data_IF_193695602433
#
_entry.id   IF_193695602433
#
_cell.length_a   1.000
_cell.length_b   1.000
_cell.length_c   1.000
_cell.angle_alpha   90.00
_cell.angle_beta   90.00
_cell.angle_gamma   90.00
#
_symmetry.space_group_name_H-M   'P 1'
#
loop_
_entity.id
_entity.type
_entity.pdbx_description
1 polymer ?
#
# COMPACT_ATOMS: atom_id res chain seq x y z
N UNK A 1 4.83 19.99 -21.76
CA UNK A 1 4.82 18.44 -21.11
C UNK A 1 4.06 18.31 -20.29
N UNK A 2 2.77 17.71 -20.01
CA UNK A 2 2.63 17.36 -18.64
C UNK A 2 3.17 16.44 -17.68
N UNK A 3 3.81 16.78 -16.78
CA UNK A 3 4.84 15.95 -15.69
C UNK A 3 3.68 15.21 -15.28
N UNK A 4 4.26 13.92 -15.23
CA UNK A 4 3.76 12.80 -14.64
C UNK A 4 4.22 12.16 -13.63
N UNK A 5 3.89 12.26 -12.13
CA UNK A 5 4.77 11.52 -11.33
C UNK A 5 4.95 9.77 -12.34
N UNK A 6 5.84 9.21 -11.82
CA UNK A 6 6.35 7.95 -12.24
C UNK A 6 6.67 7.13 -11.34
N UNK A 7 5.38 6.68 -10.47
CA UNK A 7 5.77 5.57 -9.56
C UNK A 7 6.66 4.50 -9.76
N UNK A 8 6.60 3.97 -10.70
CA UNK A 8 6.79 2.97 -10.91
C UNK A 8 8.86 2.95 -11.32
N UNK A 9 9.27 3.74 -11.98
CA UNK A 9 10.84 4.79 -11.54
C UNK A 9 11.11 4.74 -10.37
N UNK A 10 10.24 5.89 -9.30
CA UNK A 10 10.45 6.20 -8.42
C UNK A 10 10.72 4.85 -7.44
N UNK A 11 9.40 3.87 -7.47
CA UNK A 11 9.91 2.27 -6.72
C UNK A 11 10.91 1.74 -6.89
N UNK A 12 11.38 1.60 -8.77
CA UNK A 12 12.91 0.69 -8.97
C UNK A 12 13.78 1.34 -8.41
N UNK A 13 13.58 2.72 -8.25
CA UNK A 13 15.13 3.60 -7.93
C UNK A 13 15.32 3.36 -6.48
N UNK A 14 13.85 3.62 -5.37
CA UNK A 14 14.02 3.19 -3.98
C UNK A 14 14.40 2.04 -3.62
N UNK A 15 14.11 0.78 -4.56
CA UNK A 15 14.56 -0.58 -4.31
C UNK A 15 15.79 -0.92 -3.96
N UNK A 16 16.53 -0.07 -5.23
CA UNK A 16 18.05 -0.70 -4.85
C UNK A 16 19.46 0.33 -3.85
N UNK A 17 18.54 2.12 -3.70
CA UNK A 17 19.09 2.35 -2.42
C UNK A 17 18.44 2.32 -1.41
N UNK A 18 17.17 1.58 -1.13
CA UNK A 18 16.92 1.18 0.11
C UNK A 18 15.79 -0.17 -0.20
N UNK A 19 16.61 -1.30 0.17
CA UNK A 19 16.07 -2.53 -0.17
C UNK A 19 15.03 -3.04 0.98
N UNK A 20 15.26 -2.63 1.98
CA UNK A 20 14.52 -2.74 3.22
C UNK A 20 14.26 -1.44 3.92
N UNK A 21 13.09 -1.70 4.80
CA UNK A 21 13.16 -0.60 5.86
C UNK A 21 12.98 -1.16 7.06
N UNK A 22 13.13 -0.03 8.24
CA UNK A 22 12.51 -0.53 10.01
C UNK A 22 11.46 -0.31 9.95
N UNK A 23 10.59 0.34 9.39
CA UNK A 23 9.06 0.48 9.50
C UNK A 23 8.59 0.98 8.36
N UNK A 24 7.32 0.94 8.52
CA UNK A 24 6.25 1.92 7.21
C UNK A 24 6.42 3.54 7.05
N UNK A 25 6.94 4.02 8.69
CA UNK A 25 6.98 5.57 8.42
C UNK A 25 8.35 5.75 7.48
N UNK A 26 9.59 4.78 8.06
CA UNK A 26 10.60 4.75 6.81
C UNK A 26 10.54 4.15 5.84
N UNK A 27 9.03 3.95 5.41
CA UNK A 27 9.07 3.64 3.95
C UNK A 27 8.57 5.18 3.64
N UNK A 28 7.63 5.70 4.32
CA UNK A 28 7.16 6.85 3.99
C UNK A 28 8.19 8.06 3.54
N UNK A 29 8.94 7.92 4.79
CA UNK A 29 10.26 8.69 4.46
C UNK A 29 10.80 8.83 3.27
N UNK A 30 11.27 7.46 2.85
CA UNK A 30 12.19 7.43 1.73
C UNK A 30 11.58 7.47 0.24
N UNK A 31 10.07 7.10 0.28
CA UNK A 31 9.30 7.20 -0.89
C UNK A 31 9.57 9.00 -0.65
N UNK A 32 8.99 9.67 0.23
CA UNK A 32 8.26 11.15 0.18
C UNK A 32 9.64 11.78 -0.60
N UNK A 33 10.73 11.66 0.10
CA UNK A 33 12.47 12.03 0.04
C UNK A 33 13.02 11.89 -1.25
N UNK A 34 12.60 10.55 -1.83
CA UNK A 34 13.03 10.59 -3.82
C UNK A 34 11.74 11.19 -4.53
N UNK A 35 11.11 10.85 -4.01
CA UNK A 35 9.82 11.55 -4.86
C UNK A 35 10.27 13.39 -4.88
N UNK A 36 10.54 14.03 -4.00
CA UNK A 36 11.29 15.38 -3.70
C UNK A 36 12.12 15.40 -4.75
N UNK A 37 13.49 14.64 -4.78
CA UNK A 37 14.80 14.88 -4.74
C UNK A 37 14.39 14.64 -6.89
N UNK A 38 13.51 13.82 -7.55
CA UNK A 38 12.78 13.50 -8.54
C UNK A 38 12.09 14.51 -8.95
N UNK A 39 11.45 15.11 -8.23
CA UNK A 39 10.09 16.56 -8.50
C UNK A 39 10.34 17.32 -7.95
N UNK A 40 12.02 18.52 -8.04
CA UNK A 40 12.13 19.48 -6.83
C UNK A 40 11.04 20.36 -6.63
N UNK A 41 10.18 21.16 -8.00
CA UNK A 41 8.75 21.50 -7.88
C UNK A 41 7.70 21.33 -7.38
N UNK A 42 8.08 19.88 -7.11
CA UNK A 42 6.79 19.28 -6.20
C UNK A 42 6.43 19.79 -4.31
N UNK A 43 5.57 20.16 -4.11
CA UNK A 43 5.21 19.94 -2.13
C UNK A 43 5.06 18.74 -1.85
N UNK A 44 5.13 18.16 -0.54
CA UNK A 44 5.03 16.82 -0.17
C UNK A 44 4.17 17.59 1.21
N UNK A 45 3.32 16.65 1.34
CA UNK A 45 2.56 16.98 2.68
C UNK A 45 2.36 15.04 3.60
N UNK A 46 2.93 14.99 4.62
CA UNK A 46 2.89 13.45 5.61
C UNK A 46 1.71 13.53 6.25
N UNK A 47 1.18 12.53 6.26
CA UNK A 47 -0.10 12.56 7.21
C UNK A 47 -1.13 13.82 6.91
N UNK A 48 -1.33 13.73 5.48
CA UNK A 48 -2.79 14.54 5.15
C UNK A 48 -3.96 14.46 5.65
N UNK A 49 -4.54 15.28 6.32
CA UNK A 49 -5.97 15.11 6.55
C UNK A 49 -7.21 16.49 5.73
N UNK A 50 -7.56 15.37 4.46
CA UNK A 50 -8.98 16.43 3.46
C UNK A 50 -9.32 17.13 4.53
N UNK A 51 -10.01 18.72 4.16
CA UNK A 51 -10.85 19.27 4.80
C UNK A 51 -12.04 18.85 4.78
N UNK A 52 -13.01 18.24 3.94
CA UNK A 52 -14.06 17.47 3.58
C UNK A 52 -14.09 16.13 4.57
N UNK A 53 -12.75 15.65 4.87
CA UNK A 53 -13.10 14.18 6.29
C UNK A 53 -12.09 14.63 7.03
N UNK A 54 -12.19 14.80 8.21
CA UNK A 54 -11.21 14.93 9.39
C UNK A 54 -10.61 13.74 9.74
N UNK A 55 -11.05 12.65 9.23
CA UNK A 55 -11.17 11.12 9.97
C UNK A 55 -10.11 10.08 8.62
N UNK A 56 -10.13 10.75 7.85
CA UNK A 56 -9.16 10.43 6.37
C UNK A 56 -7.55 10.98 6.86
N UNK A 57 -6.70 10.00 7.03
CA UNK A 57 -5.16 10.58 6.70
C UNK A 57 -4.53 10.00 5.62
N UNK A 58 -4.36 10.39 4.67
CA UNK A 58 -3.47 10.70 3.77
C UNK A 58 -1.83 10.00 4.13
N UNK A 59 -1.12 8.67 4.01
CA UNK A 59 0.15 8.64 4.29
C UNK A 59 1.05 9.82 3.26
N UNK A 60 1.18 10.16 2.56
CA UNK A 60 1.06 11.18 1.32
C UNK A 60 0.54 11.50 0.57
N UNK A 61 0.59 12.86 0.27
CA UNK A 61 -0.10 14.06 -0.92
C UNK A 61 1.01 14.54 -1.53
N UNK A 62 1.02 14.70 -2.41
CA UNK A 62 2.11 15.02 -3.72
C UNK A 62 1.63 15.90 -4.44
N UNK A 63 2.05 17.04 -4.29
CA UNK A 63 1.52 18.37 -4.99
C UNK A 63 2.51 18.80 -6.02
N UNK A 64 1.86 18.69 -7.69
CA UNK A 64 2.64 18.75 -8.73
C UNK A 64 1.45 19.60 -9.42
N UNK A 65 2.46 21.32 -9.59
CA UNK A 65 1.72 21.91 -10.48
C UNK A 65 0.60 22.35 -10.30
N UNK A 66 0.36 22.36 -8.70
CA UNK A 66 -1.12 22.60 -8.17
C UNK A 66 -1.90 21.56 -8.21
N UNK A 67 -1.66 20.35 -8.55
CA UNK A 67 -2.66 18.98 -8.84
C UNK A 67 -2.40 18.12 -7.32
N UNK A 68 -3.16 17.31 -7.30
CA UNK A 68 -3.08 16.67 -6.29
C UNK A 68 -3.00 14.76 -6.16
N UNK A 69 -2.09 14.04 -6.27
CA UNK A 69 -1.64 12.97 -5.74
C UNK A 69 -1.68 12.55 -4.57
N UNK A 70 -2.37 11.81 -4.01
CA UNK A 70 -2.48 10.74 -2.88
C UNK A 70 -1.80 9.66 -2.75
N UNK A 71 -1.02 9.02 -1.92
CA UNK A 71 -0.25 7.92 -1.93
C UNK A 71 -0.43 7.30 -0.71
N UNK A 72 -1.27 6.06 -0.46
CA UNK A 72 -0.80 5.29 0.80
C UNK A 72 -0.36 4.20 1.03
N UNK A 73 0.31 4.00 1.79
CA UNK A 73 1.96 2.77 1.96
C UNK A 73 1.00 1.76 3.37
N UNK A 74 1.54 0.55 3.04
CA UNK A 74 1.97 -0.62 3.41
C UNK A 74 3.03 -0.95 3.27
N UNK A 75 3.62 -1.66 4.79
CA UNK A 75 4.76 -2.18 5.23
C UNK A 75 4.58 -3.30 5.73
N UNK A 76 4.35 -4.50 5.39
CA UNK A 76 4.03 -5.60 6.45
C UNK A 76 5.32 -6.78 6.03
N UNK A 77 5.74 -7.00 7.23
CA UNK A 77 7.14 -7.67 7.23
C UNK A 77 6.86 -9.10 7.94
N UNK A 78 7.94 -10.36 7.32
CA UNK A 78 8.20 -11.43 8.12
C UNK A 78 8.87 -10.97 9.65
N UNK A 79 9.28 -11.80 10.49
CA UNK A 79 10.10 -11.16 11.77
C UNK A 79 11.51 -11.64 11.11
N UNK A 80 12.18 -11.09 10.86
CA UNK A 80 13.72 -11.60 10.81
C UNK A 80 14.68 -10.15 11.56
N UNK A 81 16.26 -10.50 11.05
CA UNK A 81 16.97 -9.60 11.69
C UNK A 81 17.95 -9.68 10.41
N UNK A 82 18.56 -8.53 9.94
CA UNK A 82 19.15 -8.29 8.73
C UNK A 82 20.20 -7.11 8.82
N UNK A 83 21.84 -7.48 8.67
CA UNK A 83 22.65 -6.65 7.77
C UNK A 83 22.43 -6.22 6.90
N UNK A 84 22.55 -5.00 6.47
CA UNK A 84 22.87 -4.58 5.01
C UNK A 84 23.89 -3.25 4.80
N UNK A 85 25.31 -3.66 5.00
CA UNK A 85 26.07 -1.79 4.76
C UNK A 85 26.32 -1.62 6.25
N UNK A 86 26.50 -2.60 7.44
CA UNK A 86 26.56 -1.99 8.63
C UNK A 86 25.22 -1.72 9.65
N UNK A 87 24.29 -1.49 9.00
CA UNK A 87 22.73 -1.50 9.43
C UNK A 87 22.08 -2.17 10.13
N UNK A 88 21.76 -2.83 11.02
CA UNK A 88 21.15 -3.60 11.40
C UNK A 88 19.24 -3.39 11.33
N UNK A 89 18.60 -4.04 10.66
CA UNK A 89 17.51 -3.57 10.73
C UNK A 89 16.65 -5.09 11.35
N UNK A 90 15.79 -4.81 12.50
CA UNK A 90 15.18 -5.94 13.24
C UNK A 90 13.51 -5.65 12.61
N UNK A 91 13.10 -6.89 12.05
CA UNK A 91 11.84 -6.52 11.47
C UNK A 91 10.86 -7.53 12.46
N UNK A 92 9.66 -7.09 12.63
CA UNK A 92 8.44 -7.61 13.21
C UNK A 92 8.37 -8.48 12.37
N UNK A 93 7.11 -9.66 13.18
CA UNK A 93 6.01 -10.13 12.42
C UNK A 93 5.19 -9.84 11.91
N UNK A 94 4.56 -9.50 11.03
CA UNK A 94 2.94 -8.80 10.75
C UNK A 94 2.18 -10.15 9.62
N UNK A 95 1.46 -10.59 10.49
CA UNK A 95 1.17 -12.10 9.76
C UNK A 95 -0.86 -12.12 9.56
N UNK A 96 -0.51 -11.21 10.08
CA UNK A 96 -2.56 -10.92 10.39
C UNK A 96 -3.46 -10.27 8.59
N UNK A 97 -2.97 -11.66 7.71
CA UNK A 97 -3.37 -11.40 6.59
C UNK A 97 -4.90 -10.94 6.31
N UNK A 98 -5.79 -11.66 6.92
CA UNK A 98 -7.14 -10.85 7.31
C UNK A 98 -7.34 -9.09 7.20
N UNK A 99 -7.07 -8.70 8.39
CA UNK A 99 -7.11 -7.51 8.59
C UNK A 99 -5.98 -6.27 7.48
N UNK A 100 -5.08 -7.63 6.80
CA UNK A 100 -4.12 -6.90 6.11
C UNK A 100 -4.70 -6.46 4.92
N UNK A 101 -5.20 -7.72 4.46
CA UNK A 101 -6.04 -7.48 2.67
C UNK A 101 -7.18 -6.69 3.17
N UNK A 102 -8.11 -6.53 4.24
CA UNK A 102 -9.03 -5.65 4.38
C UNK A 102 -8.25 -3.79 4.28
N UNK A 103 -7.58 -4.18 5.16
CA UNK A 103 -7.33 -2.15 5.26
C UNK A 103 -6.30 -2.00 3.71
N UNK A 104 -5.69 -2.94 3.43
CA UNK A 104 -5.30 -2.43 1.97
C UNK A 104 -6.47 -2.00 0.76
N UNK A 105 -7.40 -2.46 1.01
CA UNK A 105 -8.38 -2.16 -0.21
C UNK A 105 -9.20 -1.32 0.40
N UNK A 106 -9.09 -0.78 1.36
CA UNK A 106 -9.83 0.44 2.59
C UNK A 106 -9.17 1.39 2.05
N UNK A 107 -7.45 1.21 1.61
CA UNK A 107 -6.95 2.63 1.52
C UNK A 107 -7.08 2.83 0.07
N UNK A 108 -7.83 1.48 -1.11
CA UNK A 108 -8.23 2.16 -2.14
C UNK A 108 -9.62 2.92 -1.92
N UNK A 109 -10.71 2.49 -1.22
CA UNK A 109 -11.56 3.07 -0.64
C UNK A 109 -11.48 4.62 -0.61
N UNK A 110 -10.16 5.32 0.34
CA UNK A 110 -9.79 6.23 0.80
C UNK A 110 -9.34 6.99 -0.28
N UNK A 111 -8.60 6.89 -0.87
CA UNK A 111 -7.97 7.59 -2.12
C UNK A 111 -9.05 7.71 -3.54
N UNK A 112 -10.36 6.95 -3.41
CA UNK A 112 -11.71 7.01 -4.25
C UNK A 112 -11.77 8.39 -3.82
N UNK A 113 -12.70 8.12 -2.62
CA UNK A 113 -13.19 8.93 -1.55
C UNK A 113 -12.83 10.51 -1.88
N UNK A 114 -11.42 10.20 -1.74
CA UNK A 114 -10.24 11.57 -2.01
C UNK A 114 -10.63 12.29 -3.55
N UNK A 115 -10.52 11.46 -4.36
CA UNK A 115 -10.71 12.03 -5.83
C UNK A 115 -12.31 12.35 -6.11
N UNK A 116 -13.14 11.57 -5.75
CA UNK A 116 -14.78 12.44 -5.83
C UNK A 116 -14.68 13.43 -4.86
N UNK A 117 -14.15 13.49 -3.99
CA UNK A 117 -14.05 14.97 -3.73
C UNK A 117 -13.05 16.18 -3.91
N UNK A 118 -11.95 15.43 -4.62
CA UNK A 118 -11.22 17.12 -4.64
C UNK A 118 -11.16 17.52 -6.24
N UNK A 119 -11.27 18.40 -6.18
CA UNK A 119 -11.15 18.92 -7.73
C UNK A 119 -9.71 19.28 -7.76
N UNK A 120 -8.67 19.26 -7.34
CA UNK A 120 -7.47 18.96 -7.26
C UNK A 120 -6.90 17.50 -8.16
N UNK A 121 -7.40 16.38 -7.58
CA UNK A 121 -7.09 15.31 -7.66
C UNK A 121 -6.69 14.84 -9.35
N UNK A 122 -5.50 14.55 -9.77
CA UNK A 122 -5.03 13.99 -10.84
C UNK A 122 -5.12 12.70 -11.09
N UNK A 123 -4.50 11.84 -10.46
CA UNK A 123 -3.92 10.49 -9.92
C UNK A 123 -3.67 10.02 -8.54
N UNK A 124 -3.83 8.79 -8.07
CA UNK A 124 -3.31 8.57 -6.80
C UNK A 124 -3.13 6.80 -6.39
N UNK A 125 -2.36 6.88 -5.43
CA UNK A 125 -1.69 5.14 -5.28
C UNK A 125 -1.55 4.62 -4.25
N UNK A 126 -1.88 3.42 -4.25
CA UNK A 126 -1.93 2.47 -2.95
C UNK A 126 -0.62 1.92 -3.66
N UNK A 127 0.36 1.69 -2.35
CA UNK A 127 1.41 0.81 -2.56
C UNK A 127 1.77 -0.41 -1.31
N UNK A 128 1.78 -1.30 -1.27
CA UNK A 128 2.05 -1.93 -0.04
C UNK A 128 3.53 -3.07 -1.03
N UNK A 129 4.40 -2.91 0.15
CA UNK A 129 5.68 -3.93 0.39
C UNK A 129 5.78 -4.93 1.03
N UNK A 130 6.15 -5.99 1.33
CA UNK A 130 5.95 -7.22 2.01
C UNK A 130 6.73 -8.11 2.23
N UNK A 131 7.71 -9.12 2.75
CA UNK A 131 8.32 -10.10 2.68
C UNK A 131 7.15 -11.43 3.11
N UNK A 132 5.71 -11.06 3.55
CA UNK A 132 4.85 -12.24 3.89
C UNK A 132 4.25 -12.40 2.67
N UNK A 133 4.80 -13.63 1.79
CA UNK A 133 4.56 -14.12 0.50
C UNK A 133 3.30 -15.20 0.46
N UNK A 134 2.61 -14.77 1.86
CA UNK A 134 0.93 -15.78 2.10
C UNK A 134 0.20 -14.79 1.40
N UNK A 135 0.39 -13.29 1.17
CA UNK A 135 -0.45 -12.32 0.49
C UNK A 135 -0.73 -12.43 -0.98
N UNK A 136 0.29 -13.50 -1.60
CA UNK A 136 0.31 -13.39 -3.15
C UNK A 136 -0.12 -14.51 -3.41
N UNK A 137 -0.77 -15.46 -2.53
CA UNK A 137 -1.41 -16.96 -2.42
C UNK A 137 -2.93 -16.59 -2.12
N UNK A 138 -3.64 -17.45 -3.15
CA UNK A 138 -5.39 -17.47 -2.81
C UNK A 138 -4.99 -18.15 -1.52
N UNK A 139 -6.49 -18.01 -0.71
CA UNK A 139 -6.64 -18.39 0.26
C UNK A 139 -6.76 -19.90 0.51
N UNK A 140 -5.98 -20.69 1.06
CA UNK A 140 -6.18 -22.15 0.48
C UNK A 140 -7.56 -23.04 1.68
N UNK A 141 -8.57 -22.69 2.49
CA UNK A 141 -9.47 -22.62 2.69
C UNK A 141 -10.93 -22.59 2.21
N UNK A 142 -11.64 -23.14 1.87
CA UNK A 142 -12.34 -22.79 0.73
C UNK A 142 -13.75 -22.41 2.27
N UNK A 143 -14.21 -21.94 3.47
CA UNK A 143 -14.17 -20.97 4.57
C UNK A 143 -12.99 -19.89 4.97
N UNK A 144 -12.71 -19.16 4.37
CA UNK A 144 -11.65 -18.55 4.40
C UNK A 144 -12.67 -17.25 4.50
N UNK A 145 -12.53 -16.38 5.72
CA UNK A 145 -13.12 -15.35 6.47
C UNK A 145 -13.10 -14.08 5.64
N UNK A 146 -11.75 -14.09 5.09
CA UNK A 146 -11.63 -12.66 4.05
C UNK A 146 -11.31 -12.98 2.66
N UNK A 147 -12.31 -14.05 2.08
CA UNK A 147 -11.87 -14.44 0.79
C UNK A 147 -12.05 -13.44 -0.47
N UNK A 148 -12.94 -12.65 -0.01
CA UNK A 148 -13.47 -11.71 -1.45
C UNK A 148 -12.29 -10.29 -0.94
N UNK A 149 -12.04 -9.98 0.40
CA UNK A 149 -10.56 -9.16 0.38
C UNK A 149 -9.35 -9.86 0.41
N UNK A 150 -8.94 -11.14 -0.31
CA UNK A 150 -7.80 -11.41 -0.57
C UNK A 150 -7.22 -10.56 -1.78
N UNK A 151 -5.67 -10.37 -1.50
CA UNK A 151 -5.27 -9.99 -2.06
C UNK A 151 -4.10 -10.61 -2.97
N UNK A 152 -4.45 -11.80 -3.65
CA UNK A 152 -3.25 -12.66 -4.06
C UNK A 152 -3.21 -12.40 -5.52
N UNK A 153 -2.32 -12.84 -6.41
CA UNK A 153 -1.62 -12.27 -7.45
C UNK A 153 -2.10 -13.15 -8.95
N UNK A 154 -2.80 -12.00 -9.55
CA UNK A 154 -3.78 -12.63 -10.94
C UNK A 154 -5.17 -11.69 -10.24
N UNK A 155 -5.23 -11.63 -8.93
CA UNK A 155 -6.80 -11.72 -8.74
C UNK A 155 -7.04 -10.19 -9.00
N UNK A 156 -8.17 -9.55 -9.43
CA UNK A 156 -8.96 -8.43 -9.46
C UNK A 156 -9.98 -8.28 -8.49
N UNK A 157 -10.23 -6.87 -7.94
CA UNK A 157 -10.79 -5.96 -6.72
C UNK A 157 -11.12 -4.97 -7.49
N UNK A 158 -13.10 -5.07 -7.06
CA UNK A 158 -13.92 -3.93 -7.48
C UNK A 158 -15.57 -4.68 -6.83
N UNK A 159 -15.98 -3.78 -7.28
CA UNK A 159 -17.45 -3.70 -6.29
C UNK A 159 -17.71 -3.68 -5.09
N UNK A 160 -18.65 -4.16 -4.25
CA UNK A 160 -18.50 -4.78 -2.73
C UNK A 160 -17.85 -5.81 -2.31
N UNK A 161 -17.18 -5.69 -1.16
CA UNK A 161 -16.48 -7.24 -1.10
C UNK A 161 -16.86 -7.01 0.58
N UNK A 162 -17.39 -8.43 1.18
CA UNK A 162 -17.86 -8.64 2.63
C UNK A 162 -16.93 -9.67 3.14
N UNK A 163 -17.03 -9.25 4.72
CA UNK A 163 -16.65 -10.86 5.29
C UNK A 163 -17.41 -11.61 5.28
N UNK A 164 -16.68 -13.34 5.39
CA UNK A 164 -17.99 -13.90 5.40
C UNK A 164 -18.86 -14.04 6.45
N UNK A 165 -20.11 -14.48 6.43
CA UNK A 165 -21.13 -14.26 7.63
C UNK A 165 -20.76 -15.02 8.96
N UNK A 166 -19.50 -16.11 8.52
CA UNK A 166 -19.37 -16.72 10.27
C UNK A 166 -18.04 -16.06 10.41
N UNK A 167 -17.43 -14.78 10.29
CA UNK A 167 -16.45 -14.30 10.78
C UNK A 167 -16.88 -13.65 12.33
N UNK A 168 -16.24 -14.00 13.44
CA UNK A 168 -16.03 -13.82 14.48
C UNK A 168 -16.07 -11.95 14.71
N UNK A 169 -16.96 -11.82 15.31
CA UNK A 169 -16.95 -10.35 15.96
C UNK A 169 -15.62 -10.06 16.04
N UNK A 170 -14.41 -10.01 17.31
CA UNK A 170 -13.41 -9.92 17.19
C UNK A 170 -12.35 -10.15 16.39
N UNK A 171 -12.47 -10.29 15.14
CA UNK A 171 -12.03 -10.00 13.78
C UNK A 171 -12.16 -9.08 13.05
N UNK A 172 -13.37 -8.80 12.94
CA UNK A 172 -14.15 -7.66 12.62
C UNK A 172 -14.36 -6.07 13.09
N UNK A 173 -13.58 -6.32 14.23
CA UNK A 173 -13.90 -5.04 14.99
C UNK A 173 -12.94 -4.05 14.71
N UNK A 174 -14.08 -2.61 14.34
CA UNK A 174 -13.51 -1.29 13.36
C UNK A 174 -13.22 -1.81 11.95
N UNK A 175 -13.74 -2.74 11.31
CA UNK A 175 -13.87 -3.63 9.76
C UNK A 175 -15.01 -3.99 9.75
N UNK A 176 -16.28 -3.33 10.55
CA UNK A 176 -17.17 -4.26 10.01
C UNK A 176 -18.17 -3.92 8.68
N UNK A 177 -17.30 -2.85 8.15
CA UNK A 177 -17.90 -2.19 7.17
C UNK A 177 -17.46 -2.83 5.97
N UNK A 178 -18.86 -3.23 4.35
CA UNK A 178 -17.73 -3.59 3.46
C UNK A 178 -16.74 -3.12 2.95
N UNK A 179 -15.69 -3.19 2.24
CA UNK A 179 -15.61 -2.39 1.47
C UNK A 179 -15.95 -2.50 0.02
N UNK A 180 -16.35 -1.48 -0.64
CA UNK A 180 -17.38 -1.00 -1.67
C UNK A 180 -15.96 0.02 -2.68
N UNK A 181 -15.84 -0.64 -3.71
CA UNK A 181 -14.43 0.01 -4.88
C UNK A 181 -15.46 -0.15 -5.81
N UNK A 182 -15.10 1.23 -6.67
CA UNK A 182 -15.81 1.94 -7.77
C UNK A 182 -15.52 1.71 -9.45
N UNK A 183 -13.86 1.37 -9.11
CA UNK A 183 -12.70 0.95 -9.91
C UNK A 183 -12.63 -0.76 -10.19
N UNK A 184 -11.83 -0.75 -10.79
CA UNK A 184 -11.20 -2.06 -11.25
C UNK A 184 -9.60 -2.45 -11.11
N UNK A 185 -9.47 -3.11 -9.75
CA UNK A 185 -7.77 -2.75 -9.33
C UNK A 185 -7.41 -4.25 -9.35
N UNK A 186 -6.19 -4.76 -10.55
CA UNK A 186 -5.86 -5.56 -10.82
C UNK A 186 -4.87 -5.94 -9.73
N UNK A 187 -4.48 -7.19 -9.17
CA UNK A 187 -3.47 -7.25 -8.25
C UNK A 187 -2.28 -8.12 -8.91
N UNK A 188 -1.59 -7.34 -9.32
CA UNK A 188 0.04 -7.79 -10.10
C UNK A 188 1.31 -7.61 -8.76
N UNK A 189 1.61 -8.82 -7.95
CA UNK A 189 2.68 -8.71 -7.62
C UNK A 189 4.01 -8.49 -8.29
N UNK A 190 5.40 -7.51 -7.82
CA UNK A 190 6.59 -7.86 -8.50
C UNK A 190 7.75 -7.72 -7.46
N UNK A 191 8.36 -8.41 -7.66
CA UNK A 191 9.53 -8.26 -6.93
C UNK A 191 10.09 -6.77 -6.43
N UNK A 192 9.94 -6.31 -4.95
CA UNK A 192 10.55 -5.13 -5.10
C UNK A 192 12.40 -5.04 -4.71
N UNK A 193 12.63 -6.13 -3.71
CA UNK A 193 13.77 -6.38 -3.51
C UNK A 193 14.48 -7.56 -3.36
N UNK A 194 15.69 -8.36 -3.29
CA UNK A 194 15.62 -9.36 -2.67
C UNK A 194 17.16 -9.05 -1.72
N UNK A 195 17.05 -9.44 -0.52
CA UNK A 195 18.50 -8.60 0.29
C UNK A 195 19.09 -10.06 0.65
N UNK A 196 18.93 -11.51 0.45
CA UNK A 196 19.49 -12.57 0.55
C UNK A 196 18.25 -13.80 0.47
N UNK A 197 18.87 -14.97 0.36
CA UNK A 197 17.83 -16.41 -0.16
C UNK A 197 17.40 -16.78 1.22
N UNK A 198 17.19 -16.37 2.21
CA UNK A 198 16.37 -16.73 3.10
C UNK A 198 14.66 -16.10 3.00
N UNK A 199 13.85 -16.92 3.69
CA UNK A 199 12.39 -17.22 3.53
C UNK A 199 11.77 -15.50 3.76
N UNK A 200 12.51 -15.01 4.54
CA UNK A 200 12.29 -13.49 4.87
C UNK A 200 13.23 -12.07 3.89
N UNK A 201 14.14 -12.60 3.05
CA UNK A 201 14.88 -12.06 2.27
C UNK A 201 14.37 -11.51 0.74
N UNK A 202 13.18 -11.96 0.64
CA UNK A 202 12.81 -11.41 -0.66
C UNK A 202 11.82 -10.47 -0.22
N UNK A 203 11.64 -9.24 -0.75
CA UNK A 203 10.29 -8.24 -0.36
C UNK A 203 9.37 -8.20 -1.99
N UNK A 204 8.13 -8.45 -1.72
CA UNK A 204 7.48 -8.12 -3.20
C UNK A 204 7.15 -6.74 -3.23
N UNK A 205 6.27 -6.20 -4.23
CA UNK A 205 5.45 -4.86 -3.86
C UNK A 205 3.88 -4.57 -5.11
N UNK A 206 3.52 -4.36 -4.55
CA UNK A 206 2.10 -3.80 -5.47
C UNK A 206 1.36 -2.91 -5.26
N UNK A 207 1.05 -2.10 -6.56
CA UNK A 207 1.11 -0.72 -6.61
C UNK A 207 -0.74 -0.64 -7.13
N UNK A 208 -1.61 -0.46 -6.84
CA UNK A 208 -2.93 0.05 -7.49
C UNK A 208 -3.03 1.66 -7.47
N UNK A 209 -2.92 2.29 -8.75
CA UNK A 209 -3.50 3.08 -9.46
C UNK A 209 -4.70 3.47 -9.51
N UNK A 210 -5.23 4.88 -8.61
CA UNK A 210 -6.90 5.58 -9.18
C UNK A 210 -6.60 6.04 -9.56
N UNK A 211 -7.05 6.32 -11.03
CA UNK A 211 -7.62 7.50 -12.34
C UNK A 211 -8.70 8.14 -11.94
N UNK A 212 -8.55 9.45 -12.29
CA UNK A 212 -10.02 10.43 -12.12
C UNK A 212 -10.98 9.85 -13.28
#
# INVERSE_FOLDING_TARGET
>A
MRIKLDIHEILHQLSRCRPIFHSEADFQFSLAWIIKEQYPNCDIRLEFVPEFNSNLHLDILVILDGKWIPIELKYTTKKCIKTINGEVYVLKEQGAKDQGCYNYLKDIMRIEEFRDKSNKFIEGYTIKITSEMSYLKPPIKANCTYSEFSIDDGSIKTGCMNWSDNTGKGTMRGMEAPIVLTGMYPIHWKEYSKVDDTNSGTFMYLINAISK
#
